data_IF_571667759664
#
_entry.id   IF_571667759664
#
_cell.length_a   1.000
_cell.length_b   1.000
_cell.length_c   1.000
_cell.angle_alpha   90.00
_cell.angle_beta   90.00
_cell.angle_gamma   90.00
#
_symmetry.space_group_name_H-M   'P 1'
#
loop_
_entity.id
_entity.type
_entity.pdbx_description
1 polymer ?
#
# COMPACT_ATOMS: atom_id res chain seq x y z
N UNK A 1 28.20 14.76 -17.40
CA UNK A 1 26.77 15.51 -16.61
C UNK A 1 26.25 13.92 -16.96
N UNK A 2 25.37 13.24 -16.51
CA UNK A 2 24.91 11.88 -16.63
C UNK A 2 23.70 12.03 -17.16
N UNK A 3 23.31 11.74 -18.43
CA UNK A 3 21.96 12.23 -18.48
C UNK A 3 20.78 11.12 -18.33
N UNK A 4 19.90 11.53 -17.10
CA UNK A 4 18.80 10.61 -16.86
C UNK A 4 18.23 10.36 -17.86
N UNK A 5 18.15 9.50 -18.02
CA UNK A 5 17.15 8.48 -19.46
C UNK A 5 16.48 7.75 -18.33
N UNK A 6 15.09 8.62 -18.16
CA UNK A 6 14.48 8.27 -17.38
C UNK A 6 13.16 8.29 -18.47
N UNK A 7 12.57 6.51 -18.65
CA UNK A 7 11.61 6.13 -19.45
C UNK A 7 10.11 6.66 -18.54
N UNK A 8 9.12 7.80 -19.40
CA UNK A 8 8.11 8.06 -18.81
C UNK A 8 6.95 6.51 -18.63
N UNK A 9 7.17 5.64 -19.39
CA UNK A 9 6.45 4.64 -19.46
C UNK A 9 6.74 3.81 -18.07
N UNK A 10 7.98 3.84 -17.82
CA UNK A 10 8.44 2.72 -16.69
C UNK A 10 7.87 3.37 -15.54
N UNK A 11 8.05 5.12 -15.64
CA UNK A 11 7.14 5.48 -14.04
C UNK A 11 5.84 5.44 -14.40
N UNK A 12 5.17 5.60 -15.15
CA UNK A 12 3.75 5.16 -14.89
C UNK A 12 3.30 4.05 -14.95
N UNK A 13 4.37 2.79 -15.51
CA UNK A 13 3.96 1.82 -14.95
C UNK A 13 4.14 1.11 -13.41
N UNK A 14 5.04 1.76 -12.88
CA UNK A 14 5.65 2.00 -11.61
C UNK A 14 4.37 2.36 -10.77
N UNK A 15 4.12 3.66 -10.74
CA UNK A 15 2.88 4.49 -10.15
C UNK A 15 1.77 3.81 -10.15
N UNK A 16 1.37 3.26 -11.35
CA UNK A 16 0.26 2.05 -10.92
C UNK A 16 0.03 1.35 -10.66
N UNK A 17 1.38 0.21 -10.41
CA UNK A 17 1.78 -0.75 -9.51
C UNK A 17 1.60 -0.54 -8.01
N UNK A 18 2.29 0.36 -7.63
CA UNK A 18 2.02 0.91 -6.00
C UNK A 18 0.54 1.43 -5.67
N UNK A 19 -0.28 1.72 -6.70
CA UNK A 19 -1.67 2.00 -6.34
C UNK A 19 -2.34 0.84 -6.31
N UNK A 20 -2.18 -0.43 -7.37
CA UNK A 20 -2.78 -1.69 -7.38
C UNK A 20 -2.38 -1.92 -5.96
N UNK A 21 -0.97 -1.97 -6.19
CA UNK A 21 -0.89 -3.17 -4.56
C UNK A 21 -1.45 -2.08 -3.43
N UNK A 22 -1.37 -1.18 -3.30
CA UNK A 22 -2.34 -0.42 -1.57
C UNK A 22 -3.85 -0.65 -2.03
N UNK A 23 -4.01 -1.14 -3.14
CA UNK A 23 -5.47 -1.11 -3.51
C UNK A 23 -5.90 -2.82 -2.68
N UNK A 24 -5.14 -3.57 -3.10
CA UNK A 24 -5.22 -5.09 -2.96
C UNK A 24 -4.97 -5.04 -1.57
N UNK A 25 -3.85 -4.79 -0.88
CA UNK A 25 -3.83 -4.71 0.55
C UNK A 25 -4.85 -4.15 1.43
N UNK A 26 -5.23 -2.92 0.84
CA UNK A 26 -6.69 -2.63 1.65
C UNK A 26 -8.01 -3.70 1.64
N UNK A 27 -8.03 -4.29 0.55
CA UNK A 27 -8.82 -5.04 0.53
C UNK A 27 -8.55 -6.64 0.98
N UNK A 28 -7.25 -7.09 1.38
CA UNK A 28 -6.81 -8.06 2.31
C UNK A 28 -7.08 -8.27 3.52
N UNK A 29 -6.45 -6.96 3.93
CA UNK A 29 -7.19 -6.41 5.39
C UNK A 29 -8.46 -6.70 5.79
N UNK A 30 -9.28 -5.86 4.85
CA UNK A 30 -10.70 -6.04 5.34
C UNK A 30 -10.96 -7.57 5.14
N UNK A 31 -11.11 -8.43 4.52
CA UNK A 31 -11.29 -10.17 4.25
C UNK A 31 -10.82 -10.45 5.32
N UNK A 32 -9.55 -10.57 5.91
CA UNK A 32 -8.76 -11.16 6.98
C UNK A 32 -9.55 -10.27 8.65
N UNK A 33 -10.06 -8.81 8.66
CA UNK A 33 -10.62 -8.55 9.63
C UNK A 33 -12.11 -9.14 9.73
N UNK A 34 -12.65 -9.68 8.56
CA UNK A 34 -14.46 -10.14 8.60
C UNK A 34 -13.81 -11.94 8.85
N UNK A 35 -12.63 -12.19 8.73
CA UNK A 35 -12.46 -13.74 8.92
C UNK A 35 -12.18 -13.49 10.27
N UNK A 36 -11.60 -12.66 11.02
CA UNK A 36 -10.96 -12.74 12.27
C UNK A 36 -12.11 -12.36 13.04
N UNK A 37 -13.12 -11.58 13.01
CA UNK A 37 -14.55 -11.12 13.42
C UNK A 37 -15.35 -12.61 13.45
N UNK A 38 -15.52 -13.51 12.59
CA UNK A 38 -16.33 -14.61 12.00
C UNK A 38 -16.01 -16.05 13.22
N UNK A 39 -14.48 -15.49 13.81
CA UNK A 39 -13.98 -16.73 14.49
C UNK A 39 -14.31 -16.85 16.10
N UNK A 40 -15.53 -15.79 16.39
CA UNK A 40 -15.67 -15.09 17.91
C UNK A 40 -16.76 -16.50 18.21
N UNK A 41 -17.48 -17.35 17.02
CA UNK A 41 -18.44 -18.46 17.58
C UNK A 41 -17.42 -19.58 18.17
N UNK A 42 -16.58 -20.17 17.43
CA UNK A 42 -16.03 -21.34 17.06
C UNK A 42 -14.29 -21.21 18.12
N UNK A 43 -13.85 -19.89 18.11
CA UNK A 43 -12.36 -19.91 18.68
C UNK A 43 -12.79 -19.19 19.98
N UNK A 44 -13.27 -19.83 21.06
CA UNK A 44 -13.15 -19.95 22.39
C UNK A 44 -12.05 -19.20 23.00
N UNK A 45 -12.06 -18.54 24.05
CA UNK A 45 -11.10 -18.53 25.32
C UNK A 45 -9.73 -17.17 25.45
N UNK A 46 -8.77 -17.45 26.48
CA UNK A 46 -7.85 -16.33 26.55
C UNK A 46 -7.55 -15.83 25.55
N UNK A 47 -6.41 -17.13 24.65
CA UNK A 47 -5.67 -16.81 23.54
C UNK A 47 -6.20 -16.32 21.87
N UNK A 48 -7.36 -16.91 22.04
CA UNK A 48 -8.09 -16.58 20.68
C UNK A 48 -8.26 -14.84 21.28
N UNK A 49 -8.49 -14.30 22.11
CA UNK A 49 -9.10 -13.21 22.72
C UNK A 49 -7.92 -12.14 22.65
N UNK A 50 -6.71 -12.67 22.70
CA UNK A 50 -5.79 -11.68 22.90
C UNK A 50 -5.31 -11.28 21.40
N UNK A 51 -5.43 -12.63 20.48
CA UNK A 51 -4.91 -12.27 19.10
C UNK A 51 -6.18 -11.60 18.29
N UNK A 52 -7.27 -11.25 18.49
CA UNK A 52 -8.45 -10.18 17.99
C UNK A 52 -7.84 -9.17 18.93
N UNK A 53 -7.65 -8.84 19.58
CA UNK A 53 -7.44 -7.55 20.47
C UNK A 53 -5.51 -7.06 19.56
N UNK A 54 -4.87 -8.17 19.23
CA UNK A 54 -3.48 -7.97 18.90
C UNK A 54 -3.61 -7.45 17.35
N UNK A 55 -4.92 -8.04 16.75
CA UNK A 55 -5.38 -7.63 15.15
C UNK A 55 -5.84 -6.35 15.14
N UNK A 56 -6.78 -6.16 15.88
CA UNK A 56 -7.38 -4.35 15.75
C UNK A 56 -6.50 -3.39 16.20
N UNK A 57 -5.52 -3.97 17.44
CA UNK A 57 -4.72 -2.80 17.80
C UNK A 57 -3.33 -2.56 17.28
N UNK A 58 -2.69 -4.01 16.22
CA UNK A 58 -1.75 -3.49 15.90
C UNK A 58 -1.49 -4.29 14.42
N UNK A 59 -1.86 -5.44 14.14
CA UNK A 59 -1.88 -5.70 12.74
C UNK A 59 -2.79 -5.14 11.57
N UNK A 60 -3.93 -5.11 11.41
CA UNK A 60 -4.57 -4.55 10.54
C UNK A 60 -3.94 -2.81 10.54
N UNK A 61 -4.32 -2.03 11.48
CA UNK A 61 -3.60 -0.93 11.67
C UNK A 61 -2.10 -0.47 10.90
N UNK A 62 -1.12 -1.44 11.14
CA UNK A 62 0.14 -1.75 10.33
C UNK A 62 -0.14 -2.31 9.03
N UNK A 63 -1.33 -2.90 8.69
CA UNK A 63 -1.49 -3.06 6.94
C UNK A 63 -2.41 -1.89 6.40
N UNK A 64 -2.70 -1.11 7.55
CA UNK A 64 -3.30 -0.06 6.45
C UNK A 64 -2.29 1.27 6.52
N UNK A 65 -1.46 1.23 7.55
CA UNK A 65 -0.15 2.61 7.07
C UNK A 65 0.74 2.04 6.09
N UNK A 66 1.04 0.81 5.67
CA UNK A 66 1.49 -0.04 4.53
C UNK A 66 0.53 0.29 3.34
N UNK A 67 -0.81 0.25 3.43
CA UNK A 67 -1.31 1.16 2.03
C UNK A 67 -1.00 2.16 2.25
N UNK A 68 -1.62 3.36 3.12
CA UNK A 68 -0.99 4.30 2.78
C UNK A 68 0.20 4.83 2.37
N UNK A 69 1.23 4.34 2.65
CA UNK A 69 2.66 4.43 2.08
C UNK A 69 2.78 4.01 1.16
N UNK A 70 2.26 3.21 0.13
CA UNK A 70 2.58 2.49 -1.12
C UNK A 70 1.58 3.72 -2.27
N UNK A 71 0.62 4.55 -1.28
CA UNK A 71 -0.48 5.43 -2.07
C UNK A 71 0.62 6.89 -2.08
N UNK A 72 1.24 6.81 -1.16
CA UNK A 72 2.60 8.27 -0.87
C UNK A 72 3.92 7.87 -1.77
N UNK A 73 4.32 6.15 -1.97
CA UNK A 73 5.58 6.52 -3.47
C UNK A 73 4.74 6.39 -4.10
N UNK A 74 3.85 5.98 -4.40
CA UNK A 74 2.59 6.46 -6.37
C UNK A 74 2.81 8.10 -5.79
N UNK A 75 2.26 8.19 -5.51
CA UNK A 75 2.53 10.19 -5.36
C UNK A 75 3.92 10.71 -5.72
N UNK A 76 5.19 10.18 -5.23
CA UNK A 76 6.31 10.43 -5.28
C UNK A 76 7.04 10.18 -6.68
N UNK A 77 6.49 8.99 -7.35
CA UNK A 77 6.87 8.62 -8.72
C UNK A 77 6.25 9.51 -9.53
N UNK A 78 4.63 10.12 -9.26
CA UNK A 78 4.49 10.82 -10.34
C UNK A 78 4.76 12.63 -10.57
N UNK A 79 5.64 12.39 -8.87
CA UNK A 79 6.15 13.79 -8.62
C UNK A 79 7.39 13.57 -9.74
N UNK A 80 8.23 13.03 -9.51
CA UNK A 80 9.21 12.82 -10.36
C UNK A 80 9.34 12.53 -11.92
N UNK A 81 7.60 12.17 -12.18
CA UNK A 81 7.38 12.11 -14.15
C UNK A 81 7.71 13.30 -14.37
N UNK A 82 6.33 14.10 -13.42
CA UNK A 82 6.35 15.28 -13.84
C UNK A 82 8.03 16.06 -13.86
N UNK A 83 8.31 16.22 -12.83
CA UNK A 83 9.86 17.05 -12.82
C UNK A 83 10.67 16.67 -14.61
N UNK A 84 10.68 15.24 -14.93
CA UNK A 84 11.15 14.73 -15.73
C UNK A 84 10.89 15.28 -17.11
N UNK A 85 9.46 15.60 -16.93
CA UNK A 85 8.98 16.29 -18.08
C UNK A 85 8.84 17.28 -18.91
N UNK A 86 8.92 18.14 -17.64
CA UNK A 86 9.43 19.85 -17.14
C UNK A 86 10.38 19.85 -17.69
N UNK A 87 11.70 19.37 -16.97
CA UNK A 87 12.92 19.19 -17.98
C UNK A 87 13.33 19.02 -19.29
N UNK A 88 12.43 18.14 -19.92
CA UNK A 88 12.31 17.50 -21.54
C UNK A 88 12.26 19.24 -22.32
N UNK A 89 11.62 19.64 -21.98
CA UNK A 89 10.80 21.11 -22.48
C UNK A 89 11.93 22.18 -22.25
N UNK A 90 12.53 22.24 -21.48
CA UNK A 90 13.99 23.64 -21.14
C UNK A 90 15.06 22.98 -22.14
N UNK A 91 15.72 21.91 -22.18
CA UNK A 91 15.98 21.42 -23.15
C UNK A 91 16.15 21.43 -24.87
#
# INVERSE_FOLDING_TARGET
>A
MARIVVNPDTLIHLKASFNTQSTNLDTLTRALQSDVDNTQEDWQGNVPTMFRNDWHTQYAPMLQKLAAALVDAGRDVDTALQNALHADQQA
#
